data_IF_963120665300
#
_entry.id   IF_963120665300
#
_cell.length_a   1.000
_cell.length_b   1.000
_cell.length_c   1.000
_cell.angle_alpha   90.00
_cell.angle_beta   90.00
_cell.angle_gamma   90.00
#
_symmetry.space_group_name_H-M   'P 1'
#
loop_
_entity.id
_entity.type
_entity.pdbx_description
1 polymer ?
#
# COMPACT_ATOMS: atom_id res chain seq x y z
N UNK A 1 -26.31 42.28 34.90
CA UNK A 1 -25.87 42.00 33.45
C UNK A 1 -24.56 41.24 33.17
N UNK A 2 -24.59 40.03 32.56
CA UNK A 2 -23.34 39.38 32.85
C UNK A 2 -23.35 38.25 31.96
N UNK A 3 -23.71 38.13 30.59
CA UNK A 3 -24.33 37.04 29.58
C UNK A 3 -23.96 36.92 28.53
N UNK A 4 -21.97 37.22 28.57
CA UNK A 4 -21.43 37.70 27.23
C UNK A 4 -20.07 36.61 27.56
N UNK A 5 -20.36 35.76 27.94
CA UNK A 5 -19.31 34.66 27.29
C UNK A 5 -19.83 33.36 26.29
N UNK A 6 -19.89 33.54 25.11
CA UNK A 6 -20.01 32.07 23.90
C UNK A 6 -18.71 31.70 24.68
N UNK A 7 -19.04 30.47 25.31
CA UNK A 7 -17.97 29.47 25.39
C UNK A 7 -17.52 28.62 24.09
N UNK A 8 -16.26 29.64 23.22
CA UNK A 8 -15.94 28.71 22.36
C UNK A 8 -16.45 26.98 22.12
N UNK A 9 -17.44 26.75 20.89
CA UNK A 9 -18.24 25.43 20.79
C UNK A 9 -16.51 24.58 20.76
N UNK A 10 -16.96 23.81 21.70
CA UNK A 10 -16.26 22.13 22.05
C UNK A 10 -16.83 21.60 21.07
N UNK A 11 -15.83 21.11 19.59
CA UNK A 11 -16.09 20.39 18.50
C UNK A 11 -15.84 19.06 19.05
N UNK A 12 -16.44 18.15 19.19
CA UNK A 12 -16.22 16.71 19.63
C UNK A 12 -15.98 15.97 17.89
N UNK A 13 -14.53 15.37 18.11
CA UNK A 13 -14.32 15.15 16.55
C UNK A 13 -14.84 13.54 16.97
N UNK A 14 -14.81 12.37 17.97
CA UNK A 14 -14.56 11.36 17.45
C UNK A 14 -15.69 10.73 18.69
N UNK A 15 -16.64 9.83 18.19
CA UNK A 15 -17.45 8.95 19.44
C UNK A 15 -16.45 7.60 19.58
N UNK A 16 -16.17 7.04 20.84
CA UNK A 16 -16.19 5.24 21.36
C UNK A 16 -17.31 4.87 21.95
N UNK A 17 -17.52 3.32 21.49
CA UNK A 17 -18.69 2.95 21.75
C UNK A 17 -20.37 3.65 21.28
N UNK A 18 -19.85 4.06 19.93
CA UNK A 18 -21.25 4.40 19.30
C UNK A 18 -22.04 3.54 18.45
N UNK A 19 -21.59 2.17 18.24
CA UNK A 19 -22.50 0.78 18.03
C UNK A 19 -23.44 0.34 18.95
N UNK A 20 -23.07 0.66 20.56
CA UNK A 20 -23.91 0.60 21.33
C UNK A 20 -25.28 1.24 21.58
N UNK A 21 -25.23 2.45 20.32
CA UNK A 21 -26.43 3.35 20.30
C UNK A 21 -27.37 2.68 19.09
N UNK A 22 -27.07 1.96 18.10
CA UNK A 22 -27.55 1.67 17.19
C UNK A 22 -27.95 0.05 17.28
N UNK A 23 -26.64 -0.74 17.78
CA UNK A 23 -27.06 -2.09 18.07
C UNK A 23 -27.21 -2.56 19.38
N UNK A 24 -28.90 -3.09 19.67
CA UNK A 24 -29.42 -3.37 20.62
C UNK A 24 -28.91 -4.40 21.13
N UNK A 25 -27.89 -5.47 20.85
CA UNK A 25 -27.22 -6.73 20.70
C UNK A 25 -26.04 -6.58 21.69
N UNK A 26 -25.58 -5.41 21.64
CA UNK A 26 -24.34 -4.51 22.06
C UNK A 26 -24.70 -4.20 23.51
N UNK A 27 -25.75 -3.80 23.53
CA UNK A 27 -26.56 -3.08 25.03
C UNK A 27 -25.98 -3.90 26.06
N UNK A 28 -25.65 -3.36 27.12
CA UNK A 28 -25.01 -3.77 28.25
C UNK A 28 -23.79 -5.00 28.10
N UNK A 29 -23.05 -4.77 27.25
CA UNK A 29 -21.95 -5.32 26.85
C UNK A 29 -21.11 -4.82 27.16
N UNK A 30 -19.95 -5.12 27.89
CA UNK A 30 -18.66 -4.84 28.01
C UNK A 30 -17.84 -4.33 26.74
N UNK A 31 -17.09 -3.09 26.60
CA UNK A 31 -16.42 -2.17 25.21
C UNK A 31 -15.38 -3.51 24.80
N UNK A 32 -15.16 -4.16 24.00
CA UNK A 32 -14.27 -5.10 23.59
C UNK A 32 -13.03 -4.93 23.29
N UNK A 33 -12.39 -3.50 23.01
CA UNK A 33 -10.97 -2.52 23.14
C UNK A 33 -10.79 -2.07 24.00
N UNK A 34 -9.78 -2.01 24.63
CA UNK A 34 -9.23 -1.16 25.65
C UNK A 34 -8.64 0.41 25.11
N UNK A 35 -9.45 0.72 25.42
CA UNK A 35 -8.58 2.58 24.97
C UNK A 35 -7.73 3.05 25.35
N UNK A 36 -6.58 3.56 24.73
CA UNK A 36 -5.58 3.76 25.53
C UNK A 36 -5.16 5.55 24.79
N UNK A 37 -5.19 6.10 26.01
CA UNK A 37 -4.89 7.80 25.39
C UNK A 37 -2.99 8.04 25.38
N UNK A 38 -2.78 8.54 23.82
CA UNK A 38 -1.61 8.93 23.56
C UNK A 38 -0.61 10.03 23.90
N UNK A 39 -2.09 10.97 24.45
CA UNK A 39 -1.73 12.36 24.27
C UNK A 39 -2.55 12.60 25.29
N UNK A 40 -2.34 13.86 26.28
CA UNK A 40 -2.96 14.93 26.97
C UNK A 40 -4.58 14.77 26.36
N UNK A 41 -5.62 14.27 26.57
CA UNK A 41 -6.88 14.52 25.96
C UNK A 41 -7.92 14.72 27.29
N UNK A 42 -8.55 15.58 26.80
CA UNK A 42 -10.17 15.57 27.26
C UNK A 42 -11.23 14.92 26.86
N UNK A 43 -11.96 14.11 27.48
CA UNK A 43 -12.97 13.32 26.99
C UNK A 43 -14.37 13.88 28.00
N UNK A 44 -15.75 13.23 27.41
CA UNK A 44 -16.71 13.60 28.10
C UNK A 44 -17.43 12.16 27.64
N UNK A 45 -17.95 11.54 29.28
CA UNK A 45 -18.68 10.40 29.57
C UNK A 45 -19.82 10.59 29.21
N UNK A 46 -20.58 9.69 28.86
CA UNK A 46 -22.21 9.79 28.85
C UNK A 46 -22.21 8.43 29.02
N UNK A 47 -23.25 8.00 29.95
CA UNK A 47 -24.62 6.93 30.00
C UNK A 47 -24.89 6.56 29.17
N UNK A 48 -25.00 5.28 28.45
CA UNK A 48 -25.56 4.95 27.25
C UNK A 48 -27.42 4.71 26.83
N UNK A 49 -28.05 5.10 28.06
CA UNK A 49 -29.66 5.35 28.60
C UNK A 49 -29.78 7.02 28.31
N UNK A 50 -28.97 7.65 29.38
CA UNK A 50 -29.13 9.20 29.43
C UNK A 50 -29.32 9.74 27.45
N UNK A 51 -28.18 9.17 27.21
CA UNK A 51 -27.89 9.59 25.99
C UNK A 51 -28.68 9.44 24.70
N UNK A 52 -29.68 8.18 24.84
CA UNK A 52 -30.80 7.65 24.17
C UNK A 52 -32.13 8.15 24.73
N UNK A 53 -31.90 8.33 25.97
CA UNK A 53 -33.39 9.40 26.46
C UNK A 53 -33.68 10.71 25.59
N UNK A 54 -32.26 11.42 26.00
CA UNK A 54 -31.45 12.56 24.83
C UNK A 54 -32.27 12.96 23.40
N UNK A 55 -31.87 11.19 23.05
CA UNK A 55 -32.32 11.22 21.43
C UNK A 55 -33.63 11.13 21.44
N UNK A 56 -34.29 10.63 22.20
CA UNK A 56 -35.29 10.33 22.02
C UNK A 56 -36.55 12.11 21.96
N UNK A 57 -35.98 12.65 23.15
CA UNK A 57 -36.47 13.80 23.91
C UNK A 57 -36.43 15.21 22.63
N UNK A 58 -35.00 14.95 21.94
CA UNK A 58 -34.70 15.86 20.94
C UNK A 58 -33.76 15.44 19.67
N UNK A 59 -34.73 15.36 18.48
CA UNK A 59 -34.36 15.06 17.33
C UNK A 59 -32.98 15.60 16.37
N UNK A 60 -32.98 16.90 17.28
CA UNK A 60 -31.72 17.50 16.55
C UNK A 60 -30.47 16.84 17.06
N UNK A 61 -30.35 16.34 18.58
CA UNK A 61 -29.48 15.69 19.05
C UNK A 61 -29.40 14.29 18.35
N UNK A 62 -30.25 13.68 17.79
CA UNK A 62 -30.40 12.14 17.61
C UNK A 62 -29.77 12.38 15.97
N UNK A 63 -30.04 13.37 15.14
CA UNK A 63 -29.63 13.54 14.21
C UNK A 63 -27.80 13.63 13.62
N UNK A 64 -27.41 14.63 15.11
CA UNK A 64 -26.25 14.94 15.17
C UNK A 64 -25.39 14.03 15.63
N UNK A 65 -25.75 13.02 16.39
CA UNK A 65 -24.98 12.12 16.89
C UNK A 65 -25.27 10.95 15.92
N UNK A 66 -26.17 10.29 15.15
CA UNK A 66 -26.00 9.30 13.73
C UNK A 66 -25.15 9.86 12.77
N UNK A 67 -25.65 11.74 12.36
CA UNK A 67 -24.56 12.44 11.50
C UNK A 67 -23.01 11.78 11.78
N UNK A 68 -22.67 11.90 13.03
CA UNK A 68 -21.21 11.93 13.59
C UNK A 68 -20.99 10.89 13.23
N UNK A 69 -21.80 9.50 14.03
CA UNK A 69 -21.13 8.25 13.58
C UNK A 69 -21.44 7.49 12.09
N UNK A 70 -21.71 7.56 11.11
CA UNK A 70 -22.47 7.66 9.95
C UNK A 70 -20.65 8.37 8.94
N UNK A 71 -20.90 9.34 9.45
CA UNK A 71 -18.84 10.04 8.96
C UNK A 71 -17.57 9.29 9.32
N UNK A 72 -17.65 8.74 10.41
CA UNK A 72 -17.13 7.70 11.44
C UNK A 72 -16.75 6.33 10.38
N UNK A 73 -18.08 6.18 10.31
CA UNK A 73 -18.23 4.90 9.72
C UNK A 73 -17.59 4.42 8.33
N UNK A 74 -18.41 5.85 7.22
CA UNK A 74 -17.62 6.14 5.86
C UNK A 74 -16.22 6.46 5.87
N UNK A 75 -15.82 6.96 7.04
CA UNK A 75 -14.26 7.24 7.13
C UNK A 75 -13.77 5.92 7.22
N UNK A 76 -14.05 5.46 8.35
CA UNK A 76 -13.15 4.37 8.31
C UNK A 76 -13.54 3.01 6.80
N UNK A 77 -14.49 2.93 6.11
CA UNK A 77 -15.00 1.90 5.08
C UNK A 77 -13.96 2.71 4.16
N UNK A 78 -13.59 4.06 4.00
CA UNK A 78 -12.83 4.92 3.07
C UNK A 78 -11.01 4.57 3.40
N UNK A 79 -10.98 4.36 4.58
CA UNK A 79 -9.53 4.14 4.87
C UNK A 79 -9.26 2.80 5.05
N UNK A 80 -10.00 1.78 5.14
CA UNK A 80 -10.12 0.53 4.67
C UNK A 80 -9.72 -0.17 3.23
N UNK A 81 -10.86 0.36 2.24
CA UNK A 81 -10.57 0.78 0.73
C UNK A 81 -8.75 1.08 0.48
N UNK A 82 -8.69 2.44 0.75
CA UNK A 82 -7.77 2.45 0.56
C UNK A 82 -6.41 1.98 1.24
N UNK A 83 -6.19 1.46 2.69
CA UNK A 83 -5.07 0.41 2.87
C UNK A 83 -5.12 -0.99 2.09
N UNK A 84 -6.67 -1.40 1.83
CA UNK A 84 -6.76 -3.06 1.09
C UNK A 84 -6.11 -2.85 -0.46
N UNK A 85 -5.74 -1.53 -1.19
CA UNK A 85 -5.96 -0.86 -2.31
C UNK A 85 -3.80 -0.52 -2.06
N UNK A 86 -3.56 -0.09 -1.19
CA UNK A 86 -2.25 -0.22 -1.43
C UNK A 86 -1.79 -1.34 -1.05
N UNK A 87 -2.16 -2.20 -0.20
CA UNK A 87 -1.91 -3.27 0.27
C UNK A 87 -1.68 -4.65 -1.35
N UNK A 88 -3.01 -4.44 -2.56
CA UNK A 88 -2.90 -4.68 -3.65
C UNK A 88 -1.77 -4.30 -4.22
N UNK A 89 -1.42 -2.98 -4.10
CA UNK A 89 -0.59 -2.29 -5.55
C UNK A 89 0.86 -2.91 -4.69
N UNK A 90 1.16 -2.94 -3.44
CA UNK A 90 2.59 -3.63 -2.66
C UNK A 90 2.81 -5.08 -3.27
N UNK A 91 1.51 -5.76 -3.54
CA UNK A 91 1.57 -7.07 -3.89
C UNK A 91 2.17 -7.38 -5.48
N UNK A 92 1.07 -6.43 -6.26
CA UNK A 92 1.68 -6.37 -7.33
C UNK A 92 2.91 -6.23 -7.74
N UNK A 93 3.24 -5.19 -7.14
CA UNK A 93 5.04 -4.80 -7.63
C UNK A 93 5.71 -6.01 -6.80
N UNK A 94 5.97 -6.53 -5.77
CA UNK A 94 6.79 -7.87 -5.11
C UNK A 94 6.16 -8.73 -6.60
N UNK A 95 5.28 -9.24 -7.00
CA UNK A 95 4.58 -10.56 -7.56
C UNK A 95 5.76 -9.79 -9.28
N UNK A 96 5.98 -8.63 -9.81
CA UNK A 96 6.43 -8.23 -11.06
C UNK A 96 8.04 -8.37 -11.11
N UNK A 97 8.43 -7.72 -9.37
CA UNK A 97 9.90 -7.93 -9.23
C UNK A 97 10.33 -9.51 -9.55
N UNK A 98 9.80 -10.46 -8.85
CA UNK A 98 10.13 -11.40 -8.93
C UNK A 98 9.97 -12.41 -10.14
N UNK A 99 8.96 -11.70 -10.84
CA UNK A 99 9.16 -11.87 -12.55
C UNK A 99 10.52 -11.59 -13.14
N UNK A 100 10.77 -10.27 -13.09
CA UNK A 100 11.70 -9.80 -13.45
C UNK A 100 13.19 -10.36 -12.91
N UNK A 101 13.53 -10.28 -11.54
CA UNK A 101 14.58 -11.62 -11.31
C UNK A 101 14.65 -12.48 -12.06
N UNK A 102 13.69 -13.59 -12.26
CA UNK A 102 13.35 -14.66 -12.78
C UNK A 102 14.00 -14.48 -14.01
N UNK A 103 13.53 -13.60 -15.46
CA UNK A 103 13.94 -13.11 -16.35
C UNK A 103 15.41 -12.42 -17.05
N UNK A 104 15.70 -12.07 -15.61
CA UNK A 104 17.25 -11.58 -15.65
C UNK A 104 18.28 -11.99 -15.20
N UNK A 105 18.24 -13.34 -14.68
CA UNK A 105 18.81 -14.13 -13.57
C UNK A 105 19.95 -14.64 -14.87
N UNK A 106 19.64 -15.13 -16.70
CA UNK A 106 20.66 -15.83 -16.84
C UNK A 106 21.57 -14.37 -17.59
N UNK A 107 20.95 -13.35 -17.66
CA UNK A 107 21.96 -12.43 -18.50
C UNK A 107 21.44 -11.75 -19.70
N UNK A 108 20.33 -12.76 -20.35
CA UNK A 108 20.23 -12.94 -21.02
C UNK A 108 18.83 -12.48 -21.67
N UNK A 109 17.63 -11.56 -22.05
CA UNK A 109 15.96 -11.15 -22.02
C UNK A 109 15.72 -11.41 -23.60
N UNK A 110 14.68 -12.42 -23.69
CA UNK A 110 14.66 -12.79 -25.10
C UNK A 110 13.13 -11.78 -25.04
N UNK A 111 13.17 -11.45 -26.92
CA UNK A 111 12.08 -10.20 -27.20
C UNK A 111 10.89 -10.71 -26.37
N UNK A 112 10.12 -12.48 -26.39
CA UNK A 112 9.15 -12.67 -25.84
C UNK A 112 9.09 -12.75 -24.41
N UNK A 113 9.64 -12.71 -23.26
CA UNK A 113 9.88 -12.60 -22.22
C UNK A 113 10.23 -10.53 -21.94
N UNK A 114 10.30 -10.27 -22.41
CA UNK A 114 9.71 -8.44 -22.97
C UNK A 114 8.56 -7.85 -22.93
N UNK A 115 8.05 -8.41 -23.83
CA UNK A 115 6.64 -8.65 -24.44
C UNK A 115 5.55 -8.95 -22.82
N UNK A 116 5.81 -10.34 -22.41
CA UNK A 116 5.25 -10.48 -21.71
C UNK A 116 5.43 -9.95 -20.01
N UNK A 117 6.69 -9.14 -20.13
CA UNK A 117 6.40 -8.43 -18.55
C UNK A 117 6.21 -6.96 -19.72
N UNK A 118 5.92 -6.17 -20.28
CA UNK A 118 5.20 -5.31 -20.74
C UNK A 118 3.54 -5.58 -20.63
N UNK A 119 3.51 -6.55 -20.75
CA UNK A 119 1.99 -7.53 -21.09
C UNK A 119 1.51 -6.95 -19.47
N UNK A 120 2.87 -7.53 -18.94
CA UNK A 120 2.14 -7.55 -17.23
C UNK A 120 2.26 -6.29 -16.58
N UNK A 121 2.86 -5.33 -16.82
CA UNK A 121 3.46 -3.73 -16.45
C UNK A 121 1.51 -3.07 -16.98
N UNK A 122 1.63 -3.63 -18.59
CA UNK A 122 0.37 -2.63 -18.69
C UNK A 122 -1.35 -3.02 -18.33
N UNK A 123 -1.25 -4.49 -17.67
CA UNK A 123 -2.35 -4.65 -16.82
C UNK A 123 -2.61 -3.80 -15.36
N UNK A 124 -1.57 -4.47 -14.76
CA UNK A 124 -1.07 -4.03 -13.17
C UNK A 124 -0.57 -2.43 -13.21
N UNK A 125 -0.43 -1.76 -13.99
CA UNK A 125 -0.24 0.00 -13.99
C UNK A 125 1.33 0.31 -13.57
N UNK A 126 2.11 -1.04 -14.11
CA UNK A 126 3.42 -0.40 -13.49
C UNK A 126 4.21 0.32 -14.50
N UNK A 127 4.41 1.74 -13.95
CA UNK A 127 4.89 2.82 -14.69
C UNK A 127 6.05 2.71 -15.04
N UNK A 128 7.19 3.33 -16.20
CA UNK A 128 8.40 3.06 -16.37
C UNK A 128 9.38 3.40 -15.17
N UNK A 129 9.21 4.55 -14.97
CA UNK A 129 9.54 5.01 -13.50
C UNK A 129 10.06 3.37 -13.16
N UNK A 130 8.63 3.09 -12.03
CA UNK A 130 8.56 2.23 -11.08
C UNK A 130 9.91 0.92 -11.88
N UNK A 131 9.14 0.34 -13.23
CA UNK A 131 10.42 -0.74 -13.87
C UNK A 131 12.25 -0.36 -13.68
N UNK A 132 12.06 0.96 -14.14
CA UNK A 132 13.17 0.97 -14.32
C UNK A 132 14.31 1.18 -13.04
N UNK A 133 13.32 1.31 -11.82
CA UNK A 133 14.05 1.70 -10.23
C UNK A 133 13.96 -0.01 -10.07
N UNK A 134 13.09 -0.72 -10.32
CA UNK A 134 13.65 -2.13 -10.22
C UNK A 134 14.65 -2.99 -10.99
N UNK A 135 14.88 -2.11 -12.62
CA UNK A 135 16.47 -2.65 -13.23
C UNK A 135 17.38 -2.36 -12.73
N UNK A 136 17.36 -1.20 -11.92
CA UNK A 136 18.46 -0.47 -11.28
C UNK A 136 18.75 -1.17 -9.56
N UNK A 137 17.65 -1.66 -9.33
CA UNK A 137 17.83 -2.81 -8.40
C UNK A 137 18.72 -4.13 -8.32
N UNK A 138 18.70 -4.93 -9.95
CA UNK A 138 18.52 -5.45 -10.46
C UNK A 138 20.05 -5.66 -10.82
N UNK A 139 20.65 -4.64 -11.21
CA UNK A 139 21.85 -3.92 -11.75
C UNK A 139 21.95 -4.12 -13.08
N UNK A 140 20.52 -3.55 -13.38
CA UNK A 140 20.71 -3.71 -14.89
C UNK A 140 20.16 -2.33 -15.46
N UNK A 141 20.82 -1.49 -16.33
CA UNK A 141 20.84 -0.57 -16.90
C UNK A 141 19.14 -0.39 -18.26
N UNK A 142 18.63 0.94 -18.25
CA UNK A 142 17.67 0.40 -19.61
C UNK A 142 18.33 0.64 -20.94
N UNK A 143 19.85 0.72 -21.54
CA UNK A 143 20.33 0.14 -22.44
C UNK A 143 20.59 -1.42 -22.75
N UNK A 144 20.75 -2.16 -21.21
CA UNK A 144 21.34 -3.19 -21.19
C UNK A 144 19.63 -4.00 -21.19
N UNK A 145 18.69 -3.50 -20.83
CA UNK A 145 17.52 -4.05 -20.82
C UNK A 145 16.83 -3.93 -22.75
N UNK A 146 17.05 -2.68 -22.58
CA UNK A 146 16.70 -2.71 -24.50
C UNK A 146 17.63 -3.66 -25.46
N UNK A 147 18.63 -3.44 -25.57
CA UNK A 147 19.43 -4.69 -26.10
C UNK A 147 19.41 -6.03 -25.81
N UNK A 148 18.78 -6.49 -24.41
CA UNK A 148 18.15 -7.61 -24.23
C UNK A 148 19.69 -8.90 -23.61
N UNK A 149 20.82 -8.11 -23.45
CA UNK A 149 22.21 -8.55 -22.72
C UNK A 149 22.72 -7.43 -21.94
N UNK A 150 23.38 -8.28 -20.92
CA UNK A 150 24.20 -7.52 -19.79
C UNK A 150 25.39 -7.31 -20.61
N UNK A 151 25.95 -6.04 -20.44
CA UNK A 151 27.42 -5.71 -20.60
C UNK A 151 28.27 -6.63 -21.06
N UNK A 152 28.71 -7.15 -19.41
CA UNK A 152 29.37 -7.95 -18.94
C UNK A 152 29.73 -9.75 -20.05
N UNK A 153 28.39 -10.43 -20.50
CA UNK A 153 28.30 -11.10 -21.33
C UNK A 153 28.45 -11.19 -22.77
N UNK A 154 27.90 -9.98 -23.08
CA UNK A 154 28.26 -9.43 -24.11
C UNK A 154 29.77 -9.44 -24.58
N UNK A 155 30.07 -8.92 -23.67
CA UNK A 155 32.32 -9.01 -23.88
C UNK A 155 32.65 -10.24 -23.95
N UNK A 156 32.15 -11.16 -22.66
CA UNK A 156 32.64 -12.40 -22.81
C UNK A 156 32.08 -13.20 -24.19
N UNK A 157 31.19 -13.50 -24.59
CA UNK A 157 30.85 -13.99 -26.13
C UNK A 157 31.90 -13.30 -27.64
N UNK A 158 31.89 -12.48 -27.35
CA UNK A 158 32.98 -11.99 -28.33
C UNK A 158 34.04 -12.14 -28.22
N UNK A 159 34.91 -12.33 -27.00
CA UNK A 159 36.13 -12.70 -26.67
C UNK A 159 36.60 -14.15 -27.14
N UNK A 160 35.16 -15.10 -26.99
CA UNK A 160 34.83 -16.26 -27.63
C UNK A 160 34.79 -16.47 -28.88
N UNK A 161 34.22 -15.43 -29.23
CA UNK A 161 34.02 -15.54 -31.02
C UNK A 161 35.22 -15.06 -31.82
N UNK A 162 36.16 -14.06 -31.12
CA UNK A 162 37.94 -13.99 -31.94
C UNK A 162 38.68 -14.88 -31.14
N UNK A 163 38.49 -15.94 -30.57
CA UNK A 163 39.31 -17.16 -30.26
C UNK A 163 39.54 -17.84 -31.34
N UNK A 164 37.90 -18.37 -31.95
CA UNK A 164 37.37 -19.04 -32.98
C UNK A 164 37.83 -18.60 -34.09
N UNK A 165 37.64 -17.44 -34.28
CA UNK A 165 38.60 -16.56 -35.82
C UNK A 165 40.03 -16.44 -35.51
N UNK A 166 40.32 -16.23 -34.54
CA UNK A 166 42.06 -15.83 -34.19
C UNK A 166 43.04 -17.34 -34.93
N UNK A 167 42.05 -18.58 -34.95
CA UNK A 167 43.12 -20.17 -35.49
C UNK A 167 44.00 -20.09 -33.81
N UNK A 168 44.19 -19.34 -32.91
CA UNK A 168 45.38 -19.91 -32.26
C UNK A 168 45.39 -21.20 -31.65
N UNK A 169 46.42 -21.89 -31.95
CA UNK A 169 45.97 -23.18 -31.50
C UNK A 169 46.21 -23.04 -29.65
N UNK A 170 45.26 -24.13 -29.30
CA UNK A 170 45.67 -24.02 -27.89
C UNK A 170 46.56 -24.62 -27.44
N UNK A 171 47.22 -24.17 -26.27
CA UNK A 171 48.71 -23.95 -25.45
C UNK A 171 48.75 -25.31 -25.21
N UNK A 172 49.67 -26.69 -25.96
CA UNK A 172 49.98 -27.63 -24.86
C UNK A 172 50.20 -27.64 -23.57
N UNK A 173 49.64 -28.58 -23.07
CA UNK A 173 49.82 -28.42 -21.37
C UNK A 173 51.10 -28.80 -21.35
N UNK A 174 51.42 -28.09 -19.98
CA UNK A 174 52.89 -27.96 -19.23
C UNK A 174 53.11 -29.35 -19.01
N UNK A 175 53.96 -30.10 -18.98
CA UNK A 175 54.78 -31.31 -19.06
C UNK A 175 55.27 -31.64 -17.43
#
# INVERSE_FOLDING_TARGET
EDRAGLARGVTVRNIIGGSALIDSELEGQPYPNEVVLTRRTTYVEWPTDLLRDAMRDDKSVEAAVLSMLYRELVSGMRMQRKKTREDEMATRRTEYNTLLQVVVADGYVHPSEKSLLSDYRKKHGIGDTEHNLMLQELHWSDVEWREGMRTHIKEMRLRDSNRIKTGSPLPSPPP
#
